data_IF_556725987888
#
_entry.id   IF_556725987888
#
_cell.length_a   1.000
_cell.length_b   1.000
_cell.length_c   1.000
_cell.angle_alpha   90.00
_cell.angle_beta   90.00
_cell.angle_gamma   90.00
#
_symmetry.space_group_name_H-M   'P 1'
#
loop_
_entity.id
_entity.type
_entity.pdbx_description
1 polymer ?
#
# COMPACT_ATOMS: atom_id res chain seq x y z
N UNK A 1 5.75 35.37 -18.88
CA UNK A 1 4.42 34.41 -18.49
C UNK A 1 5.59 33.32 -17.85
N UNK A 2 5.57 32.59 -16.81
CA UNK A 2 6.12 31.87 -16.02
C UNK A 2 5.84 30.27 -16.57
N UNK A 3 6.70 29.80 -17.47
CA UNK A 3 5.92 28.20 -17.44
C UNK A 3 5.71 27.50 -16.55
N UNK A 4 5.08 26.49 -16.05
CA UNK A 4 4.57 26.42 -15.08
C UNK A 4 5.21 24.52 -14.76
N UNK A 5 5.95 24.67 -13.54
CA UNK A 5 6.71 23.83 -12.68
C UNK A 5 5.99 22.54 -13.13
N UNK A 6 6.73 21.47 -13.56
CA UNK A 6 6.72 20.13 -13.93
C UNK A 6 6.52 19.88 -15.80
N UNK A 7 6.23 20.41 -16.31
CA UNK A 7 5.76 20.47 -17.91
C UNK A 7 6.81 19.27 -18.48
N UNK A 8 8.05 19.23 -17.59
CA UNK A 8 9.25 18.44 -18.35
C UNK A 8 9.12 17.40 -18.26
N UNK A 9 8.16 16.81 -16.49
CA UNK A 9 8.03 15.42 -16.51
C UNK A 9 6.91 14.66 -17.69
N UNK A 10 6.68 15.66 -18.13
CA UNK A 10 5.97 15.05 -19.68
C UNK A 10 7.01 15.03 -21.11
N UNK A 11 7.95 15.65 -20.92
CA UNK A 11 9.06 16.40 -21.81
C UNK A 11 10.50 15.46 -21.84
N UNK A 12 10.87 14.14 -20.79
CA UNK A 12 11.58 13.15 -21.08
C UNK A 12 11.62 12.14 -22.58
N UNK A 13 10.46 12.70 -23.48
CA UNK A 13 10.59 11.98 -25.08
C UNK A 13 11.77 13.21 -25.97
N UNK A 14 11.55 14.55 -25.75
CA UNK A 14 12.12 15.08 -26.58
C UNK A 14 13.42 16.13 -26.62
N UNK A 15 14.53 16.11 -26.37
CA UNK A 15 15.70 17.13 -26.66
C UNK A 15 16.67 16.99 -27.95
N UNK A 16 16.43 17.60 -28.97
CA UNK A 16 17.23 17.56 -29.93
C UNK A 16 18.87 17.71 -29.72
N UNK A 17 19.95 16.88 -29.73
CA UNK A 17 21.23 16.84 -29.79
C UNK A 17 22.11 18.15 -30.26
N UNK A 18 22.61 18.97 -29.70
CA UNK A 18 23.44 19.48 -30.33
C UNK A 18 25.15 18.51 -30.20
N UNK A 19 25.93 18.48 -30.69
CA UNK A 19 27.34 17.68 -30.53
C UNK A 19 28.11 17.96 -30.28
N UNK A 20 28.77 17.79 -29.01
CA UNK A 20 29.32 18.18 -28.42
C UNK A 20 29.90 17.65 -26.40
N UNK A 21 30.56 16.80 -26.02
CA UNK A 21 31.09 16.44 -24.93
C UNK A 21 30.56 15.52 -24.13
N UNK A 22 31.48 14.52 -23.39
CA UNK A 22 31.52 13.37 -22.72
C UNK A 22 30.02 12.66 -22.02
N UNK A 23 30.34 11.61 -22.38
CA UNK A 23 29.51 10.43 -22.45
C UNK A 23 29.10 9.62 -20.54
N UNK A 24 27.53 10.48 -20.37
CA UNK A 24 27.37 9.16 -18.94
C UNK A 24 26.62 8.13 -20.53
N UNK A 25 26.86 6.75 -19.73
CA UNK A 25 25.98 5.26 -19.93
C UNK A 25 25.07 5.40 -20.33
N UNK A 26 24.87 5.88 -21.68
CA UNK A 26 23.28 5.37 -22.19
C UNK A 26 22.70 3.94 -21.72
N UNK A 27 21.98 3.96 -20.81
CA UNK A 27 20.87 3.39 -20.31
C UNK A 27 20.27 3.01 -21.68
N UNK A 28 20.20 1.60 -22.03
CA UNK A 28 19.03 1.15 -23.28
C UNK A 28 17.94 1.68 -23.25
N UNK A 29 17.37 3.16 -24.00
CA UNK A 29 16.39 3.18 -24.41
C UNK A 29 15.71 2.37 -25.14
N UNK A 30 14.94 1.28 -25.25
CA UNK A 30 14.21 0.98 -26.28
C UNK A 30 12.86 0.58 -25.55
N UNK A 31 11.70 1.55 -25.76
CA UNK A 31 10.64 1.39 -25.47
C UNK A 31 9.76 0.06 -25.76
N UNK A 32 9.92 -0.91 -25.67
CA UNK A 32 9.18 -2.07 -26.39
C UNK A 32 8.34 -2.20 -25.46
N UNK A 33 6.97 -2.38 -26.10
CA UNK A 33 5.50 -2.90 -26.01
C UNK A 33 5.45 -4.43 -25.39
N UNK A 34 6.67 -5.02 -24.73
CA UNK A 34 6.70 -6.53 -23.92
C UNK A 34 5.74 -6.07 -23.12
N UNK A 35 5.39 -7.30 -22.45
CA UNK A 35 4.20 -7.21 -21.59
C UNK A 35 5.40 -7.50 -19.98
N UNK A 36 4.52 -6.59 -19.19
CA UNK A 36 5.16 -6.40 -17.95
C UNK A 36 6.03 -7.58 -17.47
N UNK A 37 7.45 -8.00 -17.23
CA UNK A 37 7.70 -9.49 -17.07
C UNK A 37 7.26 -8.88 -14.84
N UNK A 38 7.22 -10.36 -14.52
CA UNK A 38 6.89 -10.74 -13.21
C UNK A 38 8.28 -10.14 -12.67
N UNK A 39 8.26 -9.32 -11.10
CA UNK A 39 9.70 -8.63 -10.66
C UNK A 39 10.35 -10.04 -10.34
N UNK A 40 9.95 -11.23 -10.27
CA UNK A 40 11.13 -12.24 -9.58
C UNK A 40 11.62 -12.31 -11.21
N UNK A 41 11.21 -12.37 -12.19
CA UNK A 41 11.42 -12.43 -13.58
C UNK A 41 12.33 -11.47 -14.40
N UNK A 42 12.27 -10.16 -13.38
CA UNK A 42 12.61 -8.65 -14.57
C UNK A 42 14.11 -8.20 -13.65
N UNK A 43 15.18 -8.22 -14.48
CA UNK A 43 16.08 -7.55 -13.62
C UNK A 43 16.13 -6.41 -13.30
N UNK A 44 15.23 -5.51 -13.87
CA UNK A 44 15.16 -4.20 -13.34
C UNK A 44 14.79 -3.89 -11.64
N UNK A 45 14.21 -5.29 -11.19
CA UNK A 45 13.73 -5.21 -10.27
C UNK A 45 15.47 -5.72 -9.43
N UNK A 46 16.52 -5.58 -9.47
CA UNK A 46 18.00 -6.09 -8.84
C UNK A 46 18.16 -4.36 -8.37
N UNK A 47 18.34 -4.66 -6.73
CA UNK A 47 19.17 -3.04 -6.99
C UNK A 47 20.38 -3.13 -7.15
N UNK A 48 21.40 -1.80 -7.53
CA UNK A 48 22.26 -2.20 -7.94
C UNK A 48 23.32 -2.15 -7.14
N UNK A 49 24.84 -2.58 -7.23
CA UNK A 49 25.74 -2.58 -6.09
C UNK A 49 25.93 -1.40 -4.97
N UNK A 50 26.36 -1.69 -4.30
CA UNK A 50 26.52 -0.56 -3.26
C UNK A 50 24.92 0.30 -2.89
N UNK A 51 24.17 0.17 -3.06
CA UNK A 51 22.59 0.33 -2.81
C UNK A 51 22.29 0.47 -1.12
N UNK A 52 23.07 -0.39 -0.54
CA UNK A 52 22.94 -0.73 0.78
C UNK A 52 23.46 0.33 1.67
N UNK A 53 24.69 1.44 1.25
CA UNK A 53 25.31 2.87 1.30
C UNK A 53 24.31 3.80 1.21
N UNK A 54 23.50 4.09 0.46
CA UNK A 54 22.29 5.23 -0.20
C UNK A 54 21.22 5.20 1.21
N UNK A 55 21.02 6.59 0.71
CA UNK A 55 20.24 7.06 2.03
C UNK A 55 18.94 6.47 2.01
N UNK A 56 17.76 6.34 2.97
CA UNK A 56 16.51 6.05 3.05
C UNK A 56 15.84 6.60 2.12
N UNK A 57 15.21 6.47 1.35
CA UNK A 57 14.20 7.38 -0.14
C UNK A 57 15.31 7.82 -1.34
N UNK A 58 16.38 6.96 -1.34
CA UNK A 58 17.44 7.46 -2.80
C UNK A 58 16.53 6.66 -3.83
N UNK A 59 17.21 7.21 -4.76
CA UNK A 59 16.25 6.85 -6.33
C UNK A 59 17.23 5.69 -6.72
N UNK A 60 17.56 4.72 -6.76
CA UNK A 60 17.93 3.84 -7.48
C UNK A 60 18.02 3.61 -8.45
N UNK A 61 17.13 3.43 -9.31
CA UNK A 61 16.68 3.04 -10.62
C UNK A 61 15.16 3.64 -11.27
N UNK A 62 14.91 3.92 -11.51
CA UNK A 62 13.99 5.03 -12.65
C UNK A 62 13.36 4.35 -14.14
N UNK A 63 12.39 4.06 -14.67
CA UNK A 63 11.81 4.06 -15.47
C UNK A 63 10.48 4.28 -16.19
N UNK A 64 9.98 4.38 -17.53
CA UNK A 64 8.80 4.35 -17.77
C UNK A 64 8.39 3.00 -17.20
N UNK A 65 6.93 2.75 -16.95
CA UNK A 65 6.15 1.50 -16.61
C UNK A 65 6.07 0.80 -18.15
N UNK A 66 6.90 -0.78 -18.08
CA UNK A 66 6.16 -0.90 -18.99
C UNK A 66 5.28 -1.29 -19.73
N UNK A 67 5.16 -1.94 -21.23
CA UNK A 67 3.31 -2.11 -21.22
C UNK A 67 2.97 -0.75 -21.45
N UNK A 68 1.11 -1.52 -21.39
CA UNK A 68 0.24 -0.06 -21.59
C UNK A 68 -0.01 -0.21 -20.17
N UNK A 69 0.46 0.49 -18.69
CA UNK A 69 -0.20 0.72 -18.01
C UNK A 69 -0.80 1.92 -17.82
N UNK A 70 -0.63 2.99 -18.35
CA UNK A 70 -0.96 4.03 -18.99
C UNK A 70 -2.42 4.03 -19.24
N UNK A 71 -2.71 3.32 -20.34
CA UNK A 71 -3.95 2.98 -20.72
C UNK A 71 -4.95 2.21 -19.69
N UNK A 72 -4.38 0.86 -19.02
CA UNK A 72 -4.63 0.47 -18.06
C UNK A 72 -5.45 1.15 -17.22
N UNK A 73 -4.62 2.43 -16.53
CA UNK A 73 -5.18 3.28 -15.75
C UNK A 73 -6.61 3.77 -16.20
N UNK A 74 -6.23 4.31 -17.81
CA UNK A 74 -6.97 5.06 -18.39
C UNK A 74 -6.83 6.49 -18.24
N UNK A 75 -7.79 7.44 -19.21
CA UNK A 75 -7.34 8.60 -19.47
C UNK A 75 -6.91 9.55 -18.79
N UNK A 76 -7.74 9.41 -17.90
CA UNK A 76 -6.20 10.69 -16.64
C UNK A 76 -5.05 10.84 -16.38
N UNK A 77 -4.70 9.91 -16.80
CA UNK A 77 -2.75 9.30 -17.05
C UNK A 77 -2.50 10.01 -17.73
N UNK A 78 -1.14 10.85 -17.47
CA UNK A 78 -0.53 11.10 -18.61
C UNK A 78 0.39 10.49 -18.62
N UNK A 79 1.32 9.96 -17.67
CA UNK A 79 3.04 8.90 -17.34
C UNK A 79 2.79 8.07 -16.32
N UNK A 80 3.09 7.06 -16.41
CA UNK A 80 3.84 6.32 -15.56
C UNK A 80 5.00 5.95 -15.30
N UNK A 81 5.55 5.88 -13.71
CA UNK A 81 7.29 5.86 -13.84
C UNK A 81 7.25 4.41 -12.68
N UNK A 82 8.24 3.55 -12.79
CA UNK A 82 8.59 2.66 -12.16
C UNK A 82 9.57 3.78 -11.10
N UNK A 83 9.84 3.56 -10.13
CA UNK A 83 10.89 3.76 -9.34
C UNK A 83 11.14 3.18 -8.37
N UNK A 84 12.77 2.82 -8.09
CA UNK A 84 13.45 1.28 -7.38
C UNK A 84 14.17 2.53 -6.51
N UNK A 85 13.92 1.93 -5.19
CA UNK A 85 14.69 3.30 -4.16
C UNK A 85 14.81 2.40 -2.91
N UNK A 86 15.99 3.05 -2.22
CA UNK A 86 16.47 2.80 -0.75
C UNK A 86 15.48 2.80 -0.27
N UNK A 87 15.25 1.64 0.92
CA UNK A 87 14.41 1.76 2.03
C UNK A 87 15.50 0.46 3.12
N UNK A 88 14.51 0.30 3.99
CA UNK A 88 14.97 0.02 5.81
C UNK A 88 13.64 -1.29 5.96
N UNK A 89 14.38 -2.45 5.99
CA UNK A 89 13.63 -3.96 6.66
C UNK A 89 13.69 -3.44 8.21
N UNK A 90 12.34 -4.82 8.47
CA UNK A 90 11.95 -4.99 9.21
C UNK A 90 12.77 -5.14 10.13
N UNK A 91 14.48 -5.82 10.40
CA UNK A 91 15.35 -5.44 11.20
C UNK A 91 16.30 -4.21 11.18
N UNK A 92 16.00 -3.38 10.55
CA UNK A 92 16.51 -2.43 10.58
C UNK A 92 17.66 -2.60 9.65
N UNK A 93 17.77 -3.30 8.39
CA UNK A 93 18.75 -3.44 7.46
C UNK A 93 18.53 -2.99 6.61
N UNK A 94 19.69 -2.46 5.77
CA UNK A 94 19.26 -1.64 4.19
C UNK A 94 18.96 -2.51 3.58
N UNK A 95 17.31 -2.34 2.84
CA UNK A 95 16.56 -2.90 1.82
C UNK A 95 16.53 -2.46 0.20
N UNK A 96 15.41 -2.35 -0.32
CA UNK A 96 14.72 -1.78 -1.50
C UNK A 96 13.42 -2.08 -1.98
N UNK A 97 12.81 -0.93 -2.65
CA UNK A 97 11.14 -1.28 -2.59
C UNK A 97 10.84 -0.29 -4.11
N UNK A 98 10.37 -0.62 -4.53
CA UNK A 98 9.75 -0.21 -5.92
C UNK A 98 8.19 0.55 -5.89
N UNK A 99 7.87 1.79 -6.49
CA UNK A 99 6.78 2.45 -6.01
C UNK A 99 6.57 3.02 -8.14
N UNK A 100 5.24 2.71 -7.88
CA UNK A 100 4.94 3.36 -9.23
C UNK A 100 4.26 4.64 -9.05
N UNK A 101 4.71 5.48 -9.61
CA UNK A 101 3.95 7.06 -9.96
C UNK A 101 3.11 7.28 -10.92
N UNK A 102 2.80 7.45 -10.95
CA UNK A 102 1.42 8.40 -11.78
C UNK A 102 1.22 9.68 -11.93
N UNK A 103 1.04 10.64 -12.87
CA UNK A 103 0.99 12.15 -13.51
C UNK A 103 -0.29 11.82 -14.02
N UNK A 104 -0.75 12.83 -13.42
CA UNK A 104 -2.30 13.37 -14.19
C UNK A 104 -2.18 13.92 -15.16
N UNK A 105 -2.98 14.01 -16.21
CA UNK A 105 -2.91 15.04 -17.58
C UNK A 105 -3.22 16.68 -16.97
N UNK A 106 -3.55 17.10 -16.32
CA UNK A 106 -4.27 18.60 -15.42
C UNK A 106 -2.96 18.47 -13.80
N UNK A 107 -2.61 19.10 -13.65
CA UNK A 107 -2.32 18.84 -12.13
C UNK A 107 -3.13 20.26 -11.07
N UNK A 108 -3.46 19.13 -9.86
CA UNK A 108 -4.19 20.19 -9.08
C UNK A 108 -2.64 21.21 -8.51
N UNK A 109 -3.01 22.16 -7.70
CA UNK A 109 -1.47 22.73 -6.90
C UNK A 109 -2.65 23.23 -5.73
N UNK A 110 -2.27 23.32 -4.38
CA UNK A 110 -2.99 23.75 -3.03
C UNK A 110 -2.88 25.69 -3.24
N UNK A 111 -4.03 26.24 -2.53
CA UNK A 111 -3.67 27.45 -2.51
C UNK A 111 -2.14 28.39 -2.31
N UNK A 112 -1.45 27.28 -1.39
CA UNK A 112 -0.25 27.61 -1.04
C UNK A 112 1.41 27.10 -2.32
N UNK A 113 0.48 26.77 -3.31
CA UNK A 113 0.87 26.81 -5.12
C UNK A 113 1.83 24.72 -4.84
N UNK A 114 1.20 24.12 -3.39
CA UNK A 114 2.37 23.21 -3.71
C UNK A 114 0.86 22.04 -4.48
N UNK A 115 2.17 21.07 -5.14
CA UNK A 115 1.43 19.97 -5.54
C UNK A 115 0.72 18.58 -4.79
N UNK A 116 -0.35 18.55 -5.43
CA UNK A 116 -1.24 17.62 -4.09
C UNK A 116 -0.16 16.28 -4.52
N UNK A 117 0.53 15.16 -3.99
CA UNK A 117 0.94 14.12 -3.94
C UNK A 117 -0.15 12.91 -2.86
N UNK A 118 -0.75 12.25 -3.38
CA UNK A 118 -1.47 11.12 -2.58
C UNK A 118 -0.79 9.59 -2.73
N UNK A 119 -0.33 9.18 -1.86
CA UNK A 119 0.48 7.64 -1.78
C UNK A 119 -0.65 6.71 -1.41
N UNK A 120 -0.91 5.48 -2.37
CA UNK A 120 -1.95 5.17 -1.83
C UNK A 120 -1.02 3.79 -1.78
N UNK A 121 -2.03 2.67 -0.53
CA UNK A 121 -1.31 1.34 -0.30
C UNK A 121 -2.90 0.67 -0.51
N UNK A 122 -2.20 -0.12 -1.47
CA UNK A 122 -3.36 -1.15 -2.30
C UNK A 122 -2.70 -2.92 -1.23
N UNK A 123 -4.42 -3.15 -0.80
CA UNK A 123 -4.11 -4.42 -0.44
C UNK A 123 -3.74 -5.59 -1.14
N UNK A 124 -2.40 -5.87 -1.54
CA UNK A 124 -1.93 -7.28 -1.86
C UNK A 124 -1.98 -8.33 -1.73
N UNK A 125 -2.32 -8.69 -0.22
CA UNK A 125 -1.99 -9.65 0.84
C UNK A 125 -1.76 -10.65 0.95
N UNK A 126 -0.28 -10.73 -0.17
CA UNK A 126 0.29 -12.08 -0.29
C UNK A 126 1.72 -12.34 -0.25
N UNK A 127 2.37 -13.39 0.29
CA UNK A 127 3.83 -13.70 0.43
C UNK A 127 4.73 -14.21 -1.32
N UNK A 128 4.02 -13.23 -2.16
CA UNK A 128 4.37 -13.41 -3.65
C UNK A 128 5.04 -12.17 -3.81
N UNK A 129 6.28 -12.06 -4.16
CA UNK A 129 6.48 -10.77 -4.76
C UNK A 129 5.78 -10.34 -5.95
N UNK A 130 6.37 -11.22 -6.96
CA UNK A 130 5.10 -11.04 -8.31
C UNK A 130 3.63 -10.43 -8.08
N UNK A 131 3.15 -10.93 -6.74
CA UNK A 131 1.89 -10.15 -6.73
C UNK A 131 1.92 -8.39 -6.49
N UNK A 132 3.13 -7.90 -6.26
CA UNK A 132 3.76 -6.17 -5.91
C UNK A 132 2.36 -5.36 -6.63
N UNK A 133 2.41 -3.97 -6.27
CA UNK A 133 1.67 -3.09 -6.81
C UNK A 133 2.03 -2.85 -8.53
N UNK A 134 2.84 -2.79 -8.05
CA UNK A 134 3.72 -2.57 -9.50
C UNK A 134 3.71 -3.35 -10.78
N UNK A 135 3.62 -4.85 -10.95
CA UNK A 135 3.21 -5.55 -11.62
C UNK A 135 1.53 -5.78 -11.58
N UNK A 136 1.12 -6.07 -10.32
CA UNK A 136 -0.34 -6.24 -9.90
C UNK A 136 -1.62 -5.43 -10.50
N UNK A 137 -1.12 -4.01 -10.95
CA UNK A 137 -1.78 -3.26 -11.45
C UNK A 137 -1.91 -2.88 -13.34
N UNK A 138 -1.15 -4.28 -13.88
CA UNK A 138 -1.39 -5.01 -15.29
C UNK A 138 -2.60 -6.37 -15.18
N UNK A 139 -3.05 -6.51 -14.25
CA UNK A 139 -4.05 -8.18 -13.91
C UNK A 139 -4.45 -7.47 -12.65
N UNK A 140 -4.76 -8.54 -11.76
CA UNK A 140 -5.29 -8.60 -10.52
C UNK A 140 -6.06 -7.53 -9.85
N UNK A 141 -4.96 -6.02 -9.92
CA UNK A 141 -5.37 -5.30 -9.50
C UNK A 141 -6.07 -4.52 -10.38
N UNK A 142 -6.28 -4.57 -11.57
CA UNK A 142 -6.89 -4.13 -12.70
C UNK A 142 -8.34 -4.43 -12.86
N UNK A 143 -8.96 -5.24 -12.18
CA UNK A 143 -9.76 -6.55 -12.73
C UNK A 143 -10.85 -5.75 -11.44
N UNK A 144 -11.97 -5.70 -11.75
CA UNK A 144 -13.10 -5.38 -11.32
C UNK A 144 -14.33 -6.00 -10.68
N UNK A 145 -14.35 -6.57 -9.64
CA UNK A 145 -15.16 -7.51 -9.17
C UNK A 145 -16.69 -6.96 -8.89
N UNK A 146 -17.53 -7.13 -10.41
CA UNK A 146 -19.01 -6.89 -10.86
C UNK A 146 -20.16 -7.43 -9.59
N UNK A 147 -19.99 -8.49 -9.64
CA UNK A 147 -21.08 -9.17 -8.53
C UNK A 147 -20.51 -8.61 -6.72
N UNK A 148 -19.88 -8.26 -6.56
CA UNK A 148 -19.56 -7.24 -5.14
C UNK A 148 -19.84 -6.03 -5.74
N UNK A 149 -19.60 -5.39 -6.57
CA UNK A 149 -19.68 -3.88 -7.43
C UNK A 149 -18.36 -3.25 -6.62
N UNK A 150 -17.58 -4.25 -6.42
CA UNK A 150 -16.00 -3.44 -6.32
C UNK A 150 -15.59 -3.08 -7.62
N UNK A 151 -15.02 -1.87 -7.66
CA UNK A 151 -14.36 -1.28 -8.76
C UNK A 151 -12.97 -1.79 -8.47
N UNK A 152 -11.94 -1.62 -10.01
CA UNK A 152 -10.64 -2.03 -9.86
C UNK A 152 -9.89 -1.23 -9.30
N UNK A 153 -8.59 -1.92 -8.86
CA UNK A 153 -7.84 -0.40 -8.35
C UNK A 153 -7.05 0.64 -8.63
N UNK A 154 -6.95 0.13 -10.31
CA UNK A 154 -6.93 1.17 -11.54
C UNK A 154 -7.94 2.33 -11.56
N UNK A 155 -9.22 1.83 -11.69
CA UNK A 155 -10.14 2.89 -11.26
C UNK A 155 -10.31 3.84 -10.47
N UNK A 156 -9.34 3.47 -9.06
CA UNK A 156 -9.59 4.52 -7.97
C UNK A 156 -8.14 5.02 -8.19
N UNK A 157 -6.90 4.38 -8.87
CA UNK A 157 -5.79 5.32 -9.66
C UNK A 157 -6.54 6.59 -10.22
N UNK A 158 -7.14 6.06 -11.64
CA UNK A 158 -7.74 7.12 -12.26
C UNK A 158 -8.67 8.21 -11.53
N UNK A 159 -9.25 7.42 -10.91
CA UNK A 159 -9.86 8.64 -10.20
C UNK A 159 -9.83 9.99 -9.51
N UNK A 160 -8.30 8.95 -8.72
CA UNK A 160 -7.60 10.15 -7.68
C UNK A 160 -6.80 10.91 -9.04
N UNK A 161 -6.25 10.47 -9.89
CA UNK A 161 -5.66 11.48 -11.05
C UNK A 161 -6.54 12.53 -11.75
N UNK A 162 -8.03 12.07 -11.67
CA UNK A 162 -8.87 13.16 -12.17
C UNK A 162 -9.00 14.28 -11.66
N UNK A 163 -8.75 14.39 -9.90
CA UNK A 163 -8.65 15.50 -9.34
C UNK A 163 -7.39 16.61 -9.37
N UNK A 164 -6.65 15.65 -10.13
CA UNK A 164 -5.22 16.63 -10.46
C UNK A 164 -3.98 16.54 -9.65
N UNK A 165 -4.01 15.30 -8.76
CA UNK A 165 -3.21 14.51 -7.76
C UNK A 165 -2.47 13.71 -8.54
N UNK A 166 -0.86 13.79 -8.26
CA UNK A 166 0.06 12.81 -8.52
C UNK A 166 -0.26 11.93 -7.36
N UNK A 167 -0.51 10.57 -8.19
CA UNK A 167 -0.42 9.26 -6.91
C UNK A 167 0.76 8.22 -7.60
N UNK A 168 1.71 8.05 -6.01
CA UNK A 168 2.25 6.87 -6.29
C UNK A 168 1.54 5.96 -5.22
N UNK A 169 2.18 4.85 -5.10
CA UNK A 169 1.66 3.54 -5.19
C UNK A 169 2.89 2.41 -5.00
N UNK A 170 3.22 2.19 -3.37
CA UNK A 170 4.38 1.63 -3.14
C UNK A 170 4.18 -0.03 -2.94
N UNK A 171 5.46 -1.10 -3.63
CA UNK A 171 5.69 -2.56 -3.41
C UNK A 171 5.85 -2.03 -1.71
N UNK A 172 5.00 -1.91 -0.70
CA UNK A 172 5.28 -2.03 0.55
C UNK A 172 6.15 -3.10 1.03
N UNK A 173 5.82 -4.37 1.13
CA UNK A 173 6.24 -5.30 1.51
C UNK A 173 7.77 -5.75 1.13
N UNK A 174 8.61 -4.90 0.69
CA UNK A 174 9.68 -5.21 0.09
C UNK A 174 9.99 -6.85 -1.12
N UNK A 175 11.08 -6.58 -1.12
CA UNK A 175 11.71 -7.94 -1.95
C UNK A 175 11.02 -9.12 -1.17
N UNK A 176 11.19 -9.23 -0.11
CA UNK A 176 10.52 -10.58 0.83
C UNK A 176 8.85 -10.85 0.43
N UNK A 177 8.13 -10.52 -0.30
CA UNK A 177 6.43 -10.30 -0.04
C UNK A 177 6.41 -10.24 1.72
N UNK A 178 7.30 -9.37 2.31
CA UNK A 178 6.74 -9.56 4.03
C UNK A 178 5.71 -9.11 4.32
N UNK A 179 4.41 -9.55 3.72
CA UNK A 179 3.32 -9.36 4.02
C UNK A 179 2.74 -9.53 5.91
N UNK A 180 2.46 -8.23 6.16
CA UNK A 180 1.98 -8.43 7.68
C UNK A 180 3.12 -7.40 8.75
N UNK A 181 4.10 -7.42 7.82
CA UNK A 181 5.50 -6.84 8.56
C UNK A 181 5.05 -5.26 8.45
N UNK A 182 4.95 -4.28 9.59
CA UNK A 182 4.50 -3.27 9.75
C UNK A 182 5.56 -2.45 9.65
N UNK A 183 6.92 -3.07 9.91
CA UNK A 183 8.38 -2.34 9.79
C UNK A 183 8.58 -1.57 8.81
N UNK A 184 8.80 -2.91 7.83
CA UNK A 184 8.85 -2.82 6.76
C UNK A 184 7.67 -2.33 5.87
N UNK A 185 6.72 -2.13 5.82
CA UNK A 185 5.36 -1.04 4.76
C UNK A 185 5.70 -0.18 5.24
N UNK A 186 6.10 -0.12 6.43
CA UNK A 186 5.79 2.13 7.21
C UNK A 186 7.44 2.63 6.12
N UNK A 187 8.35 1.55 6.78
CA UNK A 187 9.73 2.60 6.02
C UNK A 187 9.75 2.29 4.71
N UNK A 188 9.13 1.64 3.79
CA UNK A 188 8.94 1.05 2.54
C UNK A 188 7.68 2.57 1.95
N UNK A 189 6.66 2.49 2.59
CA UNK A 189 5.91 3.46 2.08
C UNK A 189 6.18 5.15 2.44
N UNK A 190 7.06 5.44 3.88
CA UNK A 190 7.56 7.03 3.55
C UNK A 190 8.69 7.15 2.77
N UNK A 191 9.71 6.29 2.37
CA UNK A 191 10.88 6.30 1.59
C UNK A 191 10.65 6.32 0.03
N UNK A 192 9.02 5.51 -0.30
CA UNK A 192 8.45 6.01 -1.65
C UNK A 192 8.08 7.36 -1.85
N UNK A 193 7.53 8.36 -0.90
CA UNK A 193 7.22 9.42 -0.93
C UNK A 193 8.97 10.27 -1.01
N UNK A 194 10.06 10.21 -0.25
CA UNK A 194 11.08 10.58 -0.25
C UNK A 194 11.43 10.23 -1.69
N UNK A 195 11.56 9.15 -2.57
CA UNK A 195 11.52 8.66 -3.81
C UNK A 195 11.10 9.76 -4.90
N UNK A 196 10.01 10.43 -4.65
CA UNK A 196 9.04 11.02 -5.37
C UNK A 196 9.62 12.55 -5.15
N UNK A 197 9.49 12.60 -3.94
CA UNK A 197 10.16 13.96 -3.60
C UNK A 197 11.76 14.25 -4.65
N UNK A 198 12.48 13.36 -3.84
CA UNK A 198 14.25 13.26 -4.78
C UNK A 198 14.24 13.52 -6.20
N UNK A 199 12.96 12.25 -6.92
CA UNK A 199 12.80 12.46 -8.17
C UNK A 199 12.11 14.37 -9.23
N UNK A 200 11.13 14.73 -8.48
CA UNK A 200 11.18 16.31 -8.52
C UNK A 200 12.12 17.36 -8.03
N UNK A 201 13.03 17.01 -7.23
CA UNK A 201 14.28 17.98 -7.06
C UNK A 201 15.41 18.05 -7.93
N UNK A 202 15.21 16.84 -8.71
CA UNK A 202 15.96 16.54 -10.02
C UNK A 202 16.03 17.12 -11.16
N UNK A 203 14.14 17.32 -11.34
CA UNK A 203 13.79 17.46 -12.46
C UNK A 203 12.88 19.10 -12.38
N UNK A 204 13.37 19.84 -11.21
CA UNK A 204 12.88 21.27 -11.29
C UNK A 204 11.93 21.40 -10.17
N UNK A 205 12.16 21.69 -9.02
CA UNK A 205 11.53 21.73 -8.01
C UNK A 205 9.80 21.85 -8.07
N UNK A 206 9.15 21.15 -7.31
CA UNK A 206 7.83 20.70 -6.49
C UNK A 206 7.81 20.56 -4.69
N UNK A 207 7.14 21.91 -4.48
CA UNK A 207 6.50 21.39 -3.50
C UNK A 207 5.91 20.55 -3.28
N UNK A 208 5.48 19.59 -2.26
CA UNK A 208 4.00 18.51 -2.35
C UNK A 208 3.13 19.00 -1.04
N UNK A 209 2.11 18.92 -1.00
CA UNK A 209 1.37 18.60 -0.20
C UNK A 209 0.70 17.07 -0.13
N UNK A 210 1.56 16.22 0.86
CA UNK A 210 1.47 14.80 0.87
C UNK A 210 -0.14 14.66 2.14
N UNK A 211 -0.43 13.71 1.23
CA UNK A 211 -1.48 12.48 1.93
C UNK A 211 -1.12 11.31 1.76
N UNK A 212 -1.85 10.70 2.78
CA UNK A 212 -1.57 9.07 2.71
C UNK A 212 -2.73 8.26 2.88
N UNK A 213 -2.83 7.33 2.07
CA UNK A 213 -4.02 6.53 2.43
C UNK A 213 -4.37 4.95 2.03
N UNK A 214 -4.65 4.10 2.46
CA UNK A 214 -5.07 2.30 2.18
C UNK A 214 -6.48 2.21 2.94
N UNK A 215 -6.86 0.98 2.70
CA UNK A 215 -8.20 0.17 2.73
C UNK A 215 -7.97 -1.19 3.19
N UNK A 216 -8.02 -2.11 4.27
CA UNK A 216 -7.97 -3.16 4.56
C UNK A 216 -6.54 -3.32 4.95
N UNK A 217 -5.75 -4.09 4.37
CA UNK A 217 -4.31 -4.78 4.61
C UNK A 217 -3.60 -3.71 4.06
N UNK A 218 -4.14 -2.46 3.02
CA UNK A 218 -2.99 -1.16 3.05
C UNK A 218 -3.01 -0.27 3.95
N UNK A 219 -3.92 -0.54 5.08
CA UNK A 219 -3.80 0.41 6.57
C UNK A 219 -2.51 -0.02 7.20
N UNK A 220 -2.53 -1.12 7.47
CA UNK A 220 -1.25 -1.42 7.91
C UNK A 220 0.10 -0.60 7.54
N UNK A 221 0.40 -0.43 6.27
CA UNK A 221 1.27 0.19 5.95
C UNK A 221 0.74 1.53 5.77
N UNK A 222 -0.17 2.17 5.50
CA UNK A 222 -0.29 3.71 6.04
C UNK A 222 -0.19 4.29 7.13
N UNK A 223 -0.81 2.92 8.46
CA UNK A 223 -0.98 3.82 9.90
C UNK A 223 0.26 3.71 10.29
N UNK A 224 1.35 2.53 9.77
CA UNK A 224 2.49 2.40 10.46
C UNK A 224 3.32 3.90 10.06
N UNK A 225 3.20 4.44 8.38
CA UNK A 225 4.10 5.20 8.43
C UNK A 225 3.76 6.82 8.88
N UNK A 226 2.53 6.42 9.10
CA UNK A 226 1.86 7.50 10.04
C UNK A 226 2.06 7.65 11.44
N UNK A 227 2.48 6.78 11.72
CA UNK A 227 3.50 6.56 13.58
C UNK A 227 4.44 6.91 13.06
N UNK A 228 5.35 6.40 12.04
CA UNK A 228 7.33 6.21 12.31
C UNK A 228 7.20 7.46 11.78
N UNK A 229 6.38 8.85 10.81
CA UNK A 229 6.95 9.89 10.19
C UNK A 229 8.08 10.82 11.22
N UNK A 230 7.39 11.03 12.02
CA UNK A 230 8.50 11.84 13.12
C UNK A 230 9.50 11.32 13.75
N UNK A 231 9.68 10.24 13.74
CA UNK A 231 10.73 9.46 14.22
C UNK A 231 12.34 9.06 12.90
N UNK A 232 11.15 8.34 12.01
CA UNK A 232 11.52 7.80 11.07
C UNK A 232 11.89 9.13 9.77
N UNK A 233 11.01 10.24 9.14
CA UNK A 233 11.20 10.81 8.21
C UNK A 233 10.19 12.07 8.41
N UNK A 234 10.84 12.96 9.41
CA UNK A 234 10.25 14.03 9.90
C UNK A 234 10.55 15.25 9.27
N UNK A 235 11.11 15.26 7.72
CA UNK A 235 11.44 16.40 6.63
C UNK A 235 9.75 15.93 5.69
N UNK A 236 9.16 14.94 5.66
CA UNK A 236 8.12 14.91 4.96
C UNK A 236 6.52 15.56 5.53
N UNK A 237 6.58 16.05 4.20
CA UNK A 237 5.08 17.35 4.86
C UNK A 237 3.92 16.18 4.62
N UNK A 238 3.88 15.25 5.59
CA UNK A 238 2.62 14.27 5.31
C UNK A 238 0.99 15.57 6.43
N UNK A 239 0.04 15.93 5.17
CA UNK A 239 -1.01 16.52 6.06
C UNK A 239 -1.92 15.78 6.25
N UNK A 240 -1.94 14.60 6.15
CA UNK A 240 -3.45 14.00 6.25
C UNK A 240 -2.97 12.72 6.24
N UNK A 241 -4.12 11.49 7.00
CA UNK A 241 -3.91 9.90 6.60
C UNK A 241 -5.36 9.64 6.41
N UNK A 242 -5.53 8.87 5.58
CA UNK A 242 -6.90 7.91 5.12
C UNK A 242 -6.84 6.52 5.47
N UNK A 243 -7.35 5.66 6.42
CA UNK A 243 -7.62 4.42 7.26
C UNK A 243 -8.75 4.22 6.80
N UNK A 244 -9.49 3.34 5.78
CA UNK A 244 -10.55 2.02 5.33
C UNK A 244 -10.79 0.95 5.93
N UNK A 245 -11.52 0.07 6.73
CA UNK A 245 -11.61 -0.84 6.89
C UNK A 245 -10.36 -1.59 8.12
N UNK A 246 -9.88 -0.29 8.72
CA UNK A 246 -8.91 -0.25 9.61
C UNK A 246 -8.12 -1.88 9.98
N UNK A 247 -6.99 -2.17 10.00
CA UNK A 247 -6.34 -3.53 10.44
C UNK A 247 -5.23 -2.83 11.61
N UNK A 248 -5.80 -3.04 12.80
CA UNK A 248 -5.40 -2.79 13.65
C UNK A 248 -4.43 -3.49 14.34
N UNK A 249 -4.73 -4.86 14.96
CA UNK A 249 -4.63 -6.05 15.86
C UNK A 249 -4.50 -6.80 14.96
N UNK A 250 -3.53 -7.98 14.35
CA UNK A 250 -3.16 -9.30 13.74
C UNK A 250 -2.22 -9.98 14.63
N UNK A 251 -2.96 -9.97 16.32
CA UNK A 251 -1.84 -10.24 17.24
C UNK A 251 -1.93 -11.96 17.91
N UNK A 252 -2.07 -12.68 16.62
CA UNK A 252 -2.18 -14.24 16.57
C UNK A 252 -3.42 -14.50 17.44
N UNK A 253 -4.36 -14.21 16.88
CA UNK A 253 -5.83 -14.45 16.72
C UNK A 253 -6.61 -14.95 15.97
N UNK A 254 -6.47 -15.62 14.94
CA UNK A 254 -6.40 -15.87 13.94
C UNK A 254 -8.12 -16.92 13.73
N UNK A 255 -9.51 -16.65 14.31
CA UNK A 255 -10.02 -17.27 14.38
C UNK A 255 -11.23 -16.82 13.73
N UNK A 256 -10.72 -15.59 13.52
CA UNK A 256 -12.17 -14.79 12.27
C UNK A 256 -11.62 -15.26 10.97
N UNK A 257 -10.38 -15.64 10.75
CA UNK A 257 -9.97 -15.44 9.34
C UNK A 257 -9.67 -17.52 8.89
N UNK A 258 -9.49 -18.46 10.14
CA UNK A 258 -9.82 -19.44 10.19
C UNK A 258 -11.10 -19.91 9.87
N UNK A 259 -11.18 -21.22 8.76
CA UNK A 259 -12.23 -21.55 8.38
C UNK A 259 -13.08 -20.22 7.34
N UNK A 260 -12.50 -19.13 7.27
CA UNK A 260 -13.74 -18.04 6.68
C UNK A 260 -13.60 -18.13 5.15
N UNK A 261 -14.14 -17.47 4.38
CA UNK A 261 -14.20 -17.89 2.97
C UNK A 261 -12.81 -17.04 2.48
N UNK A 262 -12.19 -16.27 3.28
CA UNK A 262 -10.61 -15.25 3.10
C UNK A 262 -9.55 -16.87 3.96
N UNK A 263 -9.70 -17.61 4.54
CA UNK A 263 -8.79 -18.42 5.08
C UNK A 263 -7.08 -18.13 4.15
N UNK A 264 -7.28 -18.21 2.84
CA UNK A 264 -5.83 -18.17 1.93
C UNK A 264 -4.93 -16.51 2.80
N UNK A 265 -5.86 -15.68 3.14
CA UNK A 265 -4.88 -14.29 3.50
C UNK A 265 -4.16 -14.90 5.03
N UNK A 266 -4.45 -15.75 5.96
CA UNK A 266 -4.15 -16.02 6.70
C UNK A 266 -2.90 -17.25 6.29
N UNK A 267 -2.61 -17.71 5.47
CA UNK A 267 -2.13 -18.92 4.69
C UNK A 267 -0.50 -17.44 4.18
N UNK A 268 -1.03 -16.96 3.86
CA UNK A 268 -0.23 -15.79 2.83
C UNK A 268 0.39 -14.77 4.19
N UNK A 269 -0.19 -14.27 5.08
CA UNK A 269 -0.26 -13.52 6.09
C UNK A 269 1.29 -14.51 6.75
N UNK A 270 1.12 -15.59 7.49
CA UNK A 270 1.80 -16.58 8.16
C UNK A 270 3.42 -16.74 7.50
N UNK A 271 3.18 -16.67 6.18
CA UNK A 271 4.44 -17.04 5.19
C UNK A 271 4.97 -15.65 5.09
N UNK A 272 4.35 -14.30 4.59
CA UNK A 272 4.99 -12.95 4.92
C UNK A 272 5.43 -12.57 6.01
N UNK A 273 4.89 -12.37 7.11
CA UNK A 273 5.50 -12.01 8.45
C UNK A 273 6.64 -12.63 8.81
N UNK A 274 7.10 -14.24 8.84
CA UNK A 274 7.70 -14.79 9.03
C UNK A 274 9.29 -14.35 8.02
N UNK A 275 8.94 -13.63 6.48
CA UNK A 275 9.69 -13.83 5.50
C UNK A 275 11.06 -13.67 5.45
N UNK A 276 11.36 -12.27 6.59
CA UNK A 276 12.39 -11.43 7.03
C UNK A 276 13.15 -11.60 8.46
N UNK A 277 12.33 -13.24 9.27
CA UNK A 277 12.86 -13.54 9.90
C UNK A 277 13.09 -15.24 10.28
N UNK A 278 14.51 -16.01 9.71
CA UNK A 278 14.52 -17.20 9.54
C UNK A 278 14.49 -17.96 10.43
N UNK A 279 14.73 -17.77 11.80
CA UNK A 279 14.16 -18.85 12.95
C UNK A 279 12.73 -18.94 13.21
N UNK A 280 11.79 -17.70 12.84
CA UNK A 280 10.73 -17.74 12.81
C UNK A 280 10.00 -18.91 12.17
N UNK A 281 10.29 -18.58 10.61
CA UNK A 281 10.43 -19.33 9.24
C UNK A 281 9.90 -20.71 9.64
N UNK A 282 11.64 -21.40 9.96
CA UNK A 282 12.04 -22.57 10.28
C UNK A 282 10.99 -23.62 10.92
N UNK A 283 10.78 -22.27 12.14
CA UNK A 283 9.62 -22.91 13.07
C UNK A 283 8.35 -23.17 12.62
N UNK A 284 7.72 -22.13 11.48
CA UNK A 284 6.58 -22.21 11.02
C UNK A 284 6.30 -23.40 10.62
N UNK A 285 7.51 -23.68 9.96
CA UNK A 285 7.72 -24.78 8.79
C UNK A 285 7.60 -26.28 9.22
N UNK A 286 9.03 -26.09 10.50
CA UNK A 286 8.97 -27.73 11.26
C UNK A 286 7.04 -28.14 12.06
N UNK A 287 6.65 -27.18 12.03
CA UNK A 287 5.23 -27.40 12.68
C UNK A 287 4.38 -27.90 11.30
N UNK A 288 4.60 -28.12 10.01
CA UNK A 288 3.71 -28.34 9.10
C UNK A 288 3.55 -29.66 9.01
N UNK A 289 2.45 -30.01 9.36
CA UNK A 289 2.41 -31.58 8.49
C UNK A 289 2.82 -31.78 7.62
N UNK A 290 3.51 -33.31 7.36
CA UNK A 290 4.52 -33.31 6.21
C UNK A 290 3.65 -33.45 4.39
N UNK A 291 2.20 -33.83 5.42
CA UNK A 291 1.21 -34.53 4.26
C UNK A 291 0.76 -32.80 3.40
N UNK A 292 0.79 -32.17 4.28
CA UNK A 292 -0.37 -30.74 3.52
C UNK A 292 0.57 -29.25 3.23
N UNK A 293 2.34 -29.69 3.93
CA UNK A 293 3.28 -28.71 4.29
C UNK A 293 3.15 -28.27 2.66
N UNK A 294 3.83 -28.99 1.52
CA UNK A 294 3.24 -28.34 -0.15
C UNK A 294 2.21 -27.58 -0.54
N UNK A 295 0.92 -28.36 0.02
CA UNK A 295 0.11 -26.84 -0.32
C UNK A 295 -0.02 -25.43 0.34
N UNK A 296 0.55 -25.95 2.06
CA UNK A 296 0.05 -24.44 2.59
C UNK A 296 1.22 -23.58 2.42
N UNK A 297 2.31 -24.04 1.18
CA UNK A 297 4.02 -23.23 0.78
C UNK A 297 3.65 -22.62 -0.18
N UNK A 298 2.51 -23.25 -1.31
CA UNK A 298 2.06 -22.73 -2.56
C UNK A 298 1.53 -21.27 -2.58
N UNK A 299 1.29 -21.01 -1.56
CA UNK A 299 0.10 -19.81 -1.17
C UNK A 299 1.79 -19.21 -1.35
N UNK A 300 3.25 -18.78 -1.90
CA UNK A 300 4.18 -17.92 -1.87
C UNK A 300 4.30 -18.10 -3.63
N UNK A 301 3.62 -18.45 -4.29
CA UNK A 301 3.60 -18.55 -5.62
C UNK A 301 2.35 -17.75 -6.23
N UNK A 302 1.25 -17.81 -5.30
CA UNK A 302 0.20 -16.94 -5.65
C UNK A 302 -0.31 -15.87 -5.09
N UNK A 303 -1.14 -15.10 -6.14
CA UNK A 303 -1.73 -14.17 -5.63
C UNK A 303 -2.97 -14.13 -4.64
N UNK A 304 -2.98 -12.86 -3.55
CA UNK A 304 -4.44 -13.42 -2.60
C UNK A 304 -5.27 -13.72 -3.20
N UNK A 305 -5.65 -13.47 -4.52
CA UNK A 305 -7.22 -14.28 -4.79
C UNK A 305 -6.99 -15.31 -5.01
N UNK A 306 -6.03 -15.84 -5.84
CA UNK A 306 -5.90 -17.20 -6.16
C UNK A 306 -5.92 -18.18 -4.90
N UNK A 307 -4.87 -17.72 -3.64
CA UNK A 307 -5.19 -18.19 -2.18
C UNK A 307 -6.38 -18.55 -1.60
N UNK A 308 -6.92 -17.00 -1.91
CA UNK A 308 -8.75 -16.98 -1.28
C UNK A 308 -9.38 -18.44 -2.12
N UNK A 309 -9.00 -18.64 -3.00
CA UNK A 309 -10.09 -19.34 -3.76
C UNK A 309 -9.18 -21.17 -3.28
N UNK A 310 -8.37 -21.28 -3.51
CA UNK A 310 -7.45 -22.51 -2.80
C UNK A 310 -7.89 -22.52 -1.21
N UNK A 311 -7.86 -21.64 -0.95
CA UNK A 311 -8.12 -22.47 0.76
C UNK A 311 -9.33 -21.60 1.62
N UNK A 312 -10.35 -20.80 1.02
CA UNK A 312 -11.86 -21.34 0.76
C UNK A 312 -12.26 -21.96 2.34
N UNK A 313 -12.64 -21.29 3.31
CA UNK A 313 -13.82 -22.35 4.11
C UNK A 313 -12.59 -23.66 5.02
N UNK A 314 -11.23 -23.58 4.29
CA UNK A 314 -10.18 -24.96 5.23
C UNK A 314 -9.90 -24.11 6.46
N UNK A 315 -9.65 -25.04 6.80
CA UNK A 315 -9.15 -25.02 8.70
C UNK A 315 -7.50 -25.57 8.30
N UNK A 316 -7.13 -23.79 8.29
CA UNK A 316 -5.62 -24.02 8.37
C UNK A 316 -5.08 -24.44 9.57
N UNK A 317 -5.28 -24.40 10.85
CA UNK A 317 -4.94 -25.37 11.46
C UNK A 317 -4.68 -26.43 11.57
N UNK A 318 -5.54 -27.16 10.65
CA UNK A 318 -5.32 -28.38 10.03
C UNK A 318 -3.93 -28.99 9.49
N UNK A 319 -3.34 -28.00 9.20
CA UNK A 319 -1.70 -27.08 8.32
C UNK A 319 -0.72 -27.65 9.43
N UNK A 320 -0.74 -27.70 10.76
CA UNK A 320 0.18 -27.89 11.66
C UNK A 320 -0.18 -29.17 12.89
N UNK A 321 0.77 -29.54 13.16
CA UNK A 321 0.76 -30.33 13.92
C UNK A 321 0.21 -30.56 15.37
N UNK A 322 0.27 -28.85 16.11
CA UNK A 322 -0.18 -28.76 17.18
C UNK A 322 -1.27 -28.06 16.53
N UNK A 323 -1.68 -28.32 15.64
CA UNK A 323 -2.91 -27.32 15.40
C UNK A 323 -2.91 -25.72 15.92
N UNK A 324 -3.80 -24.94 16.07
CA UNK A 324 -3.67 -23.66 16.73
C UNK A 324 -2.32 -23.46 17.27
N UNK A 325 -1.75 -24.13 18.37
CA UNK A 325 -1.33 -24.37 19.81
C UNK A 325 0.38 -23.83 18.98
N UNK A 326 0.56 -24.23 18.19
CA UNK A 326 1.77 -24.13 17.17
C UNK A 326 2.25 -22.81 16.62
N UNK A 327 1.02 -21.98 16.16
CA UNK A 327 0.81 -20.75 16.19
C UNK A 327 0.57 -19.72 17.09
N UNK A 328 0.55 -19.89 18.10
CA UNK A 328 1.03 -19.62 19.81
C UNK A 328 2.03 -19.74 20.47
N UNK A 329 3.10 -20.77 19.83
CA UNK A 329 4.54 -21.02 20.16
C UNK A 329 4.70 -19.21 20.24
N UNK A 330 5.97 -18.76 21.60
CA UNK A 330 6.50 -17.61 21.33
C UNK A 330 7.07 -17.10 20.16
N UNK A 331 7.52 -17.79 20.18
CA UNK A 331 8.50 -17.30 18.91
C UNK A 331 7.86 -16.66 17.41
N UNK A 332 6.70 -17.10 17.53
CA UNK A 332 5.56 -16.46 16.82
C UNK A 332 4.94 -15.00 17.67
N UNK A 333 4.84 -15.24 18.90
CA UNK A 333 3.59 -14.32 19.28
C UNK A 333 4.75 -13.01 19.54
N UNK A 334 5.80 -13.14 20.00
CA UNK A 334 6.39 -12.06 20.09
C UNK A 334 6.40 -11.61 18.84
N UNK A 335 6.77 -12.15 17.60
CA UNK A 335 6.90 -11.61 16.16
C UNK A 335 5.49 -10.42 15.52
N UNK A 336 4.49 -11.20 16.02
CA UNK A 336 3.26 -10.67 15.75
C UNK A 336 2.98 -9.49 16.64
N UNK A 337 3.52 -9.43 18.13
CA UNK A 337 3.51 -8.34 18.82
C UNK A 337 4.68 -7.12 18.18
N UNK A 338 5.30 -7.53 17.58
CA UNK A 338 6.29 -7.08 17.57
C UNK A 338 6.05 -6.14 15.91
N UNK A 339 5.78 -6.41 15.00
CA UNK A 339 5.52 -6.82 13.51
C UNK A 339 4.02 -6.40 13.04
N UNK A 340 2.90 -7.06 13.87
CA UNK A 340 1.55 -6.68 13.24
C UNK A 340 0.01 -6.25 14.29
N UNK A 341 0.73 -5.76 15.36
CA UNK A 341 0.34 -5.16 16.38
C UNK A 341 0.38 -3.59 16.19
N UNK A 342 -0.61 -2.66 15.76
CA UNK A 342 -0.06 -1.34 15.25
C UNK A 342 -0.64 -0.69 16.91
N UNK A 343 -1.77 -1.18 17.56
CA UNK A 343 -2.31 -0.44 18.37
C UNK A 343 -1.27 0.86 19.20
N UNK A 344 -0.62 0.18 19.71
CA UNK A 344 0.08 0.98 21.18
C UNK A 344 2.19 0.96 19.81
N UNK A 345 2.01 1.90 18.68
CA UNK A 345 3.47 1.96 18.20
C UNK A 345 3.67 3.22 17.62
N UNK A 346 3.41 4.18 18.62
CA UNK A 346 3.42 5.44 17.91
C UNK A 346 1.69 6.27 17.61
N UNK A 347 2.05 7.69 17.92
CA UNK A 347 0.88 8.06 17.65
C UNK A 347 0.78 9.17 16.30
N UNK A 348 -0.02 8.97 15.10
CA UNK A 348 0.20 10.08 14.26
C UNK A 348 0.08 11.53 14.66
N UNK A 349 1.19 12.46 14.03
CA UNK A 349 0.76 13.96 14.57
C UNK A 349 -0.27 14.52 13.59
N UNK A 350 -0.37 13.81 12.36
CA UNK A 350 -1.15 14.33 10.82
C UNK A 350 -2.96 13.89 11.88
N UNK A 351 -3.18 14.70 11.35
CA UNK A 351 -5.15 14.58 11.02
C UNK A 351 -5.08 12.90 10.28
N UNK A 352 -6.54 12.07 10.66
CA UNK A 352 -6.90 10.89 10.44
C UNK A 352 -8.21 10.91 9.85
N UNK A 353 -8.43 10.41 8.88
CA UNK A 353 -9.89 9.90 8.71
C UNK A 353 -10.03 8.61 8.54
N UNK A 354 -10.75 7.93 9.58
CA UNK A 354 -10.86 6.63 9.55
C UNK A 354 -12.23 6.50 9.27
N UNK A 355 -12.44 5.44 8.80
CA UNK A 355 -14.01 5.29 8.53
C UNK A 355 -14.16 3.39 8.20
N UNK A 356 -14.81 2.85 8.78
CA UNK A 356 -15.52 1.54 9.05
C UNK A 356 -16.59 0.73 8.73
N UNK A 357 -16.77 -0.55 8.54
CA UNK A 357 -18.33 -0.70 8.70
C UNK A 357 -18.58 -1.44 9.85
N UNK A 358 -19.66 -0.89 10.96
CA UNK A 358 -19.94 -1.88 11.93
C UNK A 358 -19.70 -2.73 12.06
N UNK A 359 -20.42 -3.64 11.13
CA UNK A 359 -20.48 -5.35 10.65
C UNK A 359 -19.66 -5.62 9.88
N UNK A 360 -17.79 -5.30 9.89
CA UNK A 360 -16.95 -5.55 9.20
C UNK A 360 -16.43 -6.90 10.65
N UNK A 361 -16.58 -7.82 9.06
CA UNK A 361 -16.94 -9.85 9.68
C UNK A 361 -15.15 -9.87 10.11
N UNK A 362 -14.19 -9.18 9.34
CA UNK A 362 -12.70 -10.09 9.15
C UNK A 362 -11.86 -8.75 10.40
N UNK A 363 -12.10 -7.62 10.54
CA UNK A 363 -11.77 -6.51 11.46
C UNK A 363 -12.46 -6.41 12.04
N UNK A 364 -12.83 -7.00 13.47
CA UNK A 364 -13.53 -6.41 14.46
C UNK A 364 -13.33 -4.51 14.63
N UNK A 365 -15.13 -4.11 14.91
CA UNK A 365 -14.96 -2.46 14.91
C UNK A 365 -14.58 -2.46 16.36
N UNK A 366 -14.61 -2.84 17.74
CA UNK A 366 -14.19 -2.99 18.53
C UNK A 366 -12.38 -2.49 18.48
N UNK A 367 -11.62 -3.51 17.77
CA UNK A 367 -10.33 -3.12 17.91
C UNK A 367 -10.42 -1.67 17.10
N UNK A 368 -10.55 -1.25 16.28
CA UNK A 368 -10.54 -0.03 16.00
C UNK A 368 -11.17 0.90 17.05
N UNK A 369 -11.89 1.08 17.32
CA UNK A 369 -12.76 1.38 18.46
C UNK A 369 -12.08 2.13 19.46
N UNK A 370 -10.89 0.97 19.97
CA UNK A 370 -9.75 0.89 20.75
C UNK A 370 -8.56 1.29 20.41
N UNK A 371 -7.93 1.41 18.96
CA UNK A 371 -7.29 1.89 18.93
C UNK A 371 -7.71 4.02 18.95
N UNK A 372 -8.54 3.79 17.85
CA UNK A 372 -8.94 5.50 18.02
C UNK A 372 -8.92 6.08 19.35
N UNK A 373 -9.96 5.54 20.60
CA UNK A 373 -9.82 6.11 21.61
C UNK A 373 -8.62 6.29 21.74
N UNK A 374 -7.41 5.69 22.28
CA UNK A 374 -6.06 5.10 22.55
C UNK A 374 -5.31 6.54 21.81
N UNK A 375 -5.64 6.94 20.22
CA UNK A 375 -5.35 7.66 19.94
C UNK A 375 -5.72 9.36 20.35
N UNK A 376 -6.72 9.05 20.50
CA UNK A 376 -7.70 10.28 20.92
C UNK A 376 -6.64 10.59 22.25
N UNK A 377 -7.18 9.76 23.32
CA UNK A 377 -6.33 9.94 24.84
C UNK A 377 -5.23 10.96 24.97
N UNK A 378 -4.30 10.68 23.65
CA UNK A 378 -3.04 11.18 23.39
C UNK A 378 -2.85 12.25 22.16
N UNK A 379 -4.10 12.66 21.95
CA UNK A 379 -4.21 14.26 21.26
C UNK A 379 -4.26 14.01 19.70
N UNK A 380 -4.38 13.10 19.24
CA UNK A 380 -4.37 12.71 17.86
C UNK A 380 -5.73 13.77 17.53
N UNK A 381 -5.88 14.13 16.11
CA UNK A 381 -6.72 14.54 14.97
C UNK A 381 -7.29 13.41 14.59
N UNK A 382 -8.34 13.16 15.40
CA UNK A 382 -9.21 12.08 14.19
C UNK A 382 -10.71 12.27 14.10
N UNK A 383 -11.00 12.03 12.84
CA UNK A 383 -12.88 12.06 12.32
C UNK A 383 -12.89 10.48 11.95
N UNK A 384 -13.41 9.76 12.70
CA UNK A 384 -13.97 8.27 12.75
C UNK A 384 -15.33 8.55 12.59
N UNK A 385 -15.18 7.76 11.39
CA UNK A 385 -16.76 7.25 10.86
C UNK A 385 -17.01 6.28 11.11
N UNK A 386 -18.11 5.57 11.58
CA UNK A 386 -18.44 4.11 11.77
C UNK A 386 -20.15 4.21 10.68
N UNK A 387 -19.83 3.26 10.06
CA UNK A 387 -21.21 2.80 8.89
C UNK A 387 -21.99 1.93 9.65
N UNK A 388 -22.84 2.19 9.43
CA UNK A 388 -24.27 0.96 9.83
C UNK A 388 -24.61 0.19 9.29
N UNK A 389 -24.38 0.51 7.71
CA UNK A 389 -24.39 -0.16 5.88
C UNK A 389 -23.00 -0.53 6.02
N UNK A 390 -23.39 -2.08 5.33
CA UNK A 390 -22.60 -2.92 4.68
C UNK A 390 -21.47 -3.77 5.84
N UNK A 391 -20.30 -4.22 5.02
CA UNK A 391 -19.10 -5.12 5.92
C UNK A 391 -17.93 -5.05 5.65
N UNK A 392 -16.69 -5.58 5.55
CA UNK A 392 -16.11 -5.41 5.06
C UNK A 392 -15.50 -4.99 3.47
N UNK A 393 -15.76 -5.79 2.44
CA UNK A 393 -15.70 -5.58 1.28
C UNK A 393 -16.88 -4.22 0.91
N UNK A 394 -17.95 -4.23 1.12
CA UNK A 394 -18.66 -3.11 0.58
C UNK A 394 -18.41 -1.76 0.97
N UNK A 395 -17.92 -1.59 2.19
CA UNK A 395 -17.13 -0.52 2.53
C UNK A 395 -15.89 0.13 2.14
N UNK A 396 -15.77 -0.42 0.85
CA UNK A 396 -14.52 0.14 0.51
C UNK A 396 -15.39 1.23 -1.21
N UNK A 397 -16.79 0.79 -0.91
CA UNK A 397 -17.09 1.81 -2.32
C UNK A 397 -17.88 2.59 -1.14
N UNK A 398 -18.64 2.04 -0.13
CA UNK A 398 -19.75 2.89 0.64
C UNK A 398 -19.07 4.23 1.16
N UNK A 399 -17.42 4.17 1.86
CA UNK A 399 -16.58 5.05 2.71
C UNK A 399 -15.43 6.20 1.05
N UNK A 400 -16.01 5.35 0.16
CA UNK A 400 -15.07 6.05 -0.79
C UNK A 400 -15.04 7.79 -1.13
N UNK A 401 -16.42 8.03 -0.95
CA UNK A 401 -16.62 9.53 -1.84
C UNK A 401 -16.28 10.04 -0.12
N UNK A 402 -16.38 9.69 0.45
CA UNK A 402 -16.13 10.55 1.80
C UNK A 402 -14.84 10.56 2.25
N UNK A 403 -13.88 9.71 1.92
CA UNK A 403 -12.75 9.37 2.38
C UNK A 403 -12.25 10.82 0.83
N UNK A 404 -12.74 10.46 -0.49
CA UNK A 404 -12.12 11.53 -1.05
C UNK A 404 -12.18 13.27 -0.61
N UNK A 405 -13.68 13.41 -0.20
CA UNK A 405 -13.94 14.61 -0.07
C UNK A 405 -13.70 15.12 1.32
N UNK A 406 -12.56 14.19 2.02
CA UNK A 406 -11.99 14.50 3.71
C UNK A 406 -10.31 15.18 2.73
N UNK A 407 -9.93 14.34 1.61
CA UNK A 407 -8.73 14.44 1.48
C UNK A 407 -8.82 15.80 0.60
N UNK A 408 -9.77 16.08 0.36
CA UNK A 408 -9.69 16.94 -0.80
C UNK A 408 -9.61 18.65 0.15
N UNK A 409 -10.04 18.50 1.28
CA UNK A 409 -9.56 19.54 2.54
C UNK A 409 -7.92 19.62 3.16
N UNK A 410 -7.65 18.46 2.93
CA UNK A 410 -6.49 18.56 2.92
C UNK A 410 -5.52 19.23 1.97
N UNK A 411 -5.82 18.74 1.08
CA UNK A 411 -5.06 18.87 -0.74
C UNK A 411 -5.61 20.53 -0.90
N UNK A 412 -6.60 20.80 -0.84
CA UNK A 412 -6.83 22.69 -0.80
C UNK A 412 -6.69 23.63 0.54
N UNK A 413 -5.84 22.65 1.49
CA UNK A 413 -5.64 23.52 2.90
C UNK A 413 -6.67 24.18 3.64
N UNK A 414 -7.79 23.23 3.24
CA UNK A 414 -9.19 23.79 3.81
C UNK A 414 -9.23 23.17 5.34
N UNK A 415 -8.68 22.41 5.93
CA UNK A 415 -8.95 21.52 6.69
C UNK A 415 -8.41 21.64 8.31
N UNK A 416 -9.13 22.34 8.72
CA UNK A 416 -9.13 23.44 10.31
C UNK A 416 -9.81 22.83 11.58
N UNK A 417 -10.21 21.18 11.58
CA UNK A 417 -10.72 20.41 12.50
C UNK A 417 -9.28 20.18 13.61
N UNK A 418 -9.86 20.17 14.79
CA UNK A 418 -8.48 20.10 16.30
C UNK A 418 -8.89 18.88 16.77
N UNK A 419 -9.94 18.28 16.54
CA UNK A 419 -11.00 17.66 17.15
C UNK A 419 -10.51 16.04 17.29
N UNK A 420 -10.95 15.17 18.38
CA UNK A 420 -10.78 13.82 17.99
C UNK A 420 -12.42 13.33 17.88
N UNK A 421 -12.93 12.85 17.15
CA UNK A 421 -14.55 12.29 17.19
C UNK A 421 -15.00 11.11 16.74
N UNK A 422 -16.00 10.64 16.99
CA UNK A 422 -16.62 9.16 16.50
C UNK A 422 -18.13 9.62 16.18
N UNK A 423 -18.29 9.42 15.04
CA UNK A 423 -19.55 9.44 14.84
C UNK A 423 -20.31 8.15 14.22
N UNK A 424 -21.37 7.72 14.04
CA UNK A 424 -22.14 6.88 13.45
C UNK A 424 -22.99 7.40 12.11
N UNK A 425 -22.27 6.52 10.85
CA UNK A 425 -23.01 7.44 9.66
C UNK A 425 -24.05 5.95 8.93
N UNK A 426 -24.91 6.22 8.28
CA UNK A 426 -25.76 5.30 7.45
C UNK A 426 -25.66 5.77 5.92
N UNK A 427 -24.13 5.37 5.25
CA UNK A 427 -24.25 5.19 3.95
C UNK A 427 -23.86 3.91 3.15
N UNK A 428 -24.40 3.72 1.96
CA UNK A 428 -24.50 2.85 1.18
C UNK A 428 -24.84 3.55 -0.51
N UNK A 429 -23.12 2.86 -1.15
CA UNK A 429 -23.50 2.73 -2.14
C UNK A 429 -24.95 2.06 -2.99
N UNK A 430 -25.74 2.53 -3.92
CA UNK A 430 -26.90 1.60 -4.37
C UNK A 430 -25.94 0.54 -4.52
N UNK A 431 -26.66 -0.49 -4.41
CA UNK A 431 -26.42 -1.95 -5.05
C UNK A 431 -26.73 -1.81 -6.76
N UNK A 432 -26.27 -1.41 -7.61
CA UNK A 432 -26.19 -2.26 -9.22
C UNK A 432 -26.47 -3.33 -8.84
N UNK A 433 -27.92 -3.91 -8.71
CA UNK A 433 -27.76 -5.27 -8.97
C UNK A 433 -27.46 -5.49 -10.60
N UNK A 434 -27.23 -6.36 -11.29
CA UNK A 434 -26.62 -7.23 -12.59
C UNK A 434 -28.42 -6.91 -13.13
N UNK A 435 -28.93 -5.96 -14.01
CA UNK A 435 -30.03 -6.29 -14.84
C UNK A 435 -29.76 -7.66 -15.60
N UNK A 436 -30.79 -8.24 -15.12
CA UNK A 436 -30.81 -9.65 -15.51
C UNK A 436 -31.14 -9.28 -17.07
N UNK A 437 -30.04 -9.96 -18.55
CA UNK A 437 -30.93 -9.82 -19.77
C UNK A 437 -29.98 -11.13 -20.34
#
# INVERSE_FOLDING_TARGET
MRTPPLHWLFGLCVAPLTPGSTACPRGEDAASLAQPLPPSQDPWYRAPLDFETRRPGELLKVRLAPGNLTEVVGSNTSAAYHLLYRTTDSRDRPSWAVTTLFLPRTMYFSPSGKASLMSYQFAYNSANLDSSPSIGLYWRLAQENRHLGIRSSTSLVHEMLSQGWLVNTPDYMGPDAAFGARTQAGHATLDSIRAVVHLAALTGQADFNVAIGGYSGGTIATLTAAQLQRAYAPELPIAGAVLGGLVDKIAGDFDSLNRSPIAGTLVAFLLGITAQYPDARRYLENQLVPATAKDFMSARDMNVADAVVKFAGKDIYQFFKGGASDLQAPILRELYYAQADLSDKGVPTMPLFVYKAIKDQYCPIEQTDATVKLFCDKGAVIKYERNSVGEHVSEIENGRLRARAWLWTIFNESFCDSSCTTVNVTVGEPLKLPSES
#
